data_IF_768772788565
#
_entry.id   IF_768772788565
#
_cell.length_a   1.000
_cell.length_b   1.000
_cell.length_c   1.000
_cell.angle_alpha   90.00
_cell.angle_beta   90.00
_cell.angle_gamma   90.00
#
_symmetry.space_group_name_H-M   'P 1'
#
loop_
_entity.id
_entity.type
_entity.pdbx_description
1 polymer ?
#
# COMPACT_ATOMS: atom_id res chain seq x y z
N UNK A 1 13.31 14.09 18.43
CA UNK A 1 12.77 13.13 17.25
C UNK A 1 11.41 12.26 17.61
N UNK A 2 11.89 11.34 18.59
CA UNK A 2 10.41 10.26 19.00
C UNK A 2 9.22 11.36 19.59
N UNK A 3 9.20 12.27 19.72
CA UNK A 3 8.37 13.29 20.13
C UNK A 3 7.28 13.95 19.00
N UNK A 4 8.28 13.62 17.93
CA UNK A 4 7.49 14.19 16.31
C UNK A 4 6.74 12.98 15.83
N UNK A 5 7.73 11.34 16.03
CA UNK A 5 6.79 10.82 15.42
C UNK A 5 5.86 10.00 16.46
N UNK A 6 5.79 10.23 17.58
CA UNK A 6 4.45 10.03 18.90
C UNK A 6 3.94 10.82 17.93
N UNK A 7 3.79 12.18 17.83
CA UNK A 7 2.61 13.06 17.50
C UNK A 7 2.14 12.77 16.18
N UNK A 8 3.03 12.52 15.40
CA UNK A 8 2.67 11.94 13.79
C UNK A 8 1.66 10.41 13.57
N UNK A 9 2.00 9.74 14.97
CA UNK A 9 1.11 8.13 15.29
C UNK A 9 -0.22 8.84 15.43
N UNK A 10 -0.14 9.78 16.60
CA UNK A 10 -1.75 10.34 17.02
C UNK A 10 -2.42 10.94 16.08
N UNK A 11 -1.70 11.59 14.91
CA UNK A 11 -3.00 12.40 13.94
C UNK A 11 -2.82 11.16 13.04
N UNK A 12 -2.70 9.93 12.90
CA UNK A 12 -2.94 8.75 11.70
C UNK A 12 -4.10 8.18 12.42
N UNK A 13 -4.70 8.08 11.63
CA UNK A 13 -6.16 6.22 11.54
C UNK A 13 -4.92 5.33 10.98
N UNK A 14 -4.13 4.49 12.53
CA UNK A 14 -3.16 3.22 12.03
C UNK A 14 -4.15 1.78 12.03
N UNK A 15 -4.13 1.37 11.34
CA UNK A 15 -4.63 0.34 10.79
C UNK A 15 -3.93 -0.96 10.27
N UNK A 16 -4.43 -2.12 9.88
CA UNK A 16 -3.64 -3.54 9.23
C UNK A 16 -4.94 -3.72 8.34
N UNK A 17 -4.44 -5.18 7.91
CA UNK A 17 -5.26 -5.57 6.74
C UNK A 17 -6.62 -6.18 7.28
N UNK A 18 -7.84 -6.19 6.55
CA UNK A 18 -8.47 -6.82 7.04
C UNK A 18 -8.57 -8.49 7.18
N UNK A 19 -8.01 -8.76 5.89
CA UNK A 19 -7.72 -10.35 5.79
C UNK A 19 -6.35 -10.33 5.67
N UNK A 20 -5.34 -10.83 6.26
CA UNK A 20 -3.36 -10.75 6.45
C UNK A 20 -3.69 -12.12 4.96
N UNK A 21 -4.31 -12.94 5.30
CA UNK A 21 -4.12 -13.85 3.95
C UNK A 21 -4.27 -13.24 2.49
N UNK A 22 -4.76 -11.86 2.74
CA UNK A 22 -4.62 -11.61 0.71
C UNK A 22 -3.47 -11.12 0.94
N UNK A 23 -3.03 -10.33 1.85
CA UNK A 23 -2.00 -9.69 2.36
C UNK A 23 -0.69 -10.74 1.85
N UNK A 24 -0.51 -11.78 2.52
CA UNK A 24 0.19 -12.95 2.09
C UNK A 24 0.27 -13.24 0.47
N UNK A 25 -0.86 -13.76 -0.03
CA UNK A 25 -0.95 -14.22 -1.20
C UNK A 25 -0.27 -13.24 -2.39
N UNK A 26 -0.95 -12.28 -2.25
CA UNK A 26 -0.09 -10.83 -2.88
C UNK A 26 1.51 -10.92 -2.62
N UNK A 27 1.92 -10.94 -1.54
CA UNK A 27 3.08 -11.35 -1.09
C UNK A 27 4.27 -12.35 -2.43
N UNK A 28 3.54 -13.73 -2.20
CA UNK A 28 3.63 -14.71 -2.69
C UNK A 28 3.55 -13.95 -4.32
N UNK A 29 2.28 -13.80 -5.20
CA UNK A 29 2.05 -13.72 -6.52
C UNK A 29 3.07 -12.45 -7.12
N UNK A 30 3.52 -11.14 -6.05
CA UNK A 30 3.97 -9.91 -6.69
C UNK A 30 5.38 -10.37 -6.69
N UNK A 31 5.80 -11.14 -6.01
CA UNK A 31 7.45 -11.58 -5.12
C UNK A 31 8.18 -10.66 -4.22
N UNK A 32 7.29 -9.99 -3.63
CA UNK A 32 7.26 -8.54 -2.68
C UNK A 32 7.35 -9.34 -0.98
N UNK A 33 8.28 -8.60 -0.35
CA UNK A 33 7.76 -8.44 1.40
C UNK A 33 6.26 -8.80 1.55
N UNK A 34 6.41 -9.32 2.72
CA UNK A 34 4.71 -9.39 3.17
C UNK A 34 4.65 -7.85 4.09
N UNK A 35 5.23 -6.97 4.04
CA UNK A 35 5.50 -5.86 4.92
C UNK A 35 4.95 -5.10 3.84
N UNK A 36 5.50 -4.96 2.50
CA UNK A 36 4.61 -4.31 0.97
C UNK A 36 3.14 -4.63 0.79
N UNK A 37 3.13 -5.80 0.92
CA UNK A 37 2.01 -6.47 0.32
C UNK A 37 0.62 -6.09 1.15
N UNK A 38 1.19 -6.27 2.85
CA UNK A 38 0.11 -5.62 3.80
C UNK A 38 -0.33 -3.88 3.19
N UNK A 39 0.99 -2.96 2.46
CA UNK A 39 0.06 -1.48 2.66
C UNK A 39 -0.29 -1.52 1.38
N UNK A 40 -0.57 -2.58 0.29
CA UNK A 40 -0.73 -2.18 -0.79
C UNK A 40 -2.41 -3.25 -0.47
N UNK A 41 -2.26 -3.79 0.16
CA UNK A 41 -4.05 -4.60 0.70
C UNK A 41 -4.62 -4.01 1.53
N UNK A 42 -4.00 -3.31 2.57
CA UNK A 42 -4.83 -1.80 3.01
C UNK A 42 -5.67 -0.66 2.32
N UNK A 43 -4.63 -0.23 1.36
CA UNK A 43 -4.91 0.81 0.26
C UNK A 43 -6.14 -0.13 -0.38
N UNK A 44 -6.09 -0.89 -1.14
CA UNK A 44 -7.31 -1.64 -1.43
C UNK A 44 -8.56 -1.73 -0.82
N UNK A 45 -8.44 -2.08 0.63
CA UNK A 45 -9.15 -2.66 1.68
C UNK A 45 -10.06 -1.96 1.76
N UNK A 46 -9.46 -0.35 1.96
CA UNK A 46 -10.08 1.55 2.09
C UNK A 46 -10.24 1.72 1.14
N UNK A 47 -10.26 1.48 -0.09
CA UNK A 47 -10.49 2.85 -1.54
C UNK A 47 -9.34 3.62 -1.31
N UNK A 48 -8.12 3.73 -0.79
CA UNK A 48 -7.34 4.42 -0.63
C UNK A 48 -6.24 4.69 -1.78
N UNK A 49 -5.45 5.78 -1.90
CA UNK A 49 -4.27 5.67 -2.77
C UNK A 49 -2.94 5.71 -1.86
N UNK A 50 -2.09 4.45 -2.31
CA UNK A 50 -1.00 3.99 -1.81
C UNK A 50 -0.01 5.35 -1.82
N UNK A 51 0.32 5.67 -0.49
CA UNK A 51 1.70 6.98 -1.06
C UNK A 51 2.62 6.05 -0.73
N UNK A 52 3.81 6.00 -1.89
CA UNK A 52 5.25 5.32 -1.42
C UNK A 52 6.51 6.04 -2.89
N UNK A 53 7.31 6.29 -2.23
CA UNK A 53 8.64 6.85 -2.87
C UNK A 53 9.10 5.34 -3.56
N UNK A 54 8.92 3.92 -3.07
CA UNK A 54 9.39 2.54 -3.49
C UNK A 54 9.03 2.70 -4.89
N UNK A 55 9.34 2.67 -5.78
CA UNK A 55 9.72 2.79 -7.38
C UNK A 55 9.35 1.12 -7.99
N UNK A 56 10.24 0.52 -7.39
CA UNK A 56 9.94 -0.81 -7.38
C UNK A 56 8.65 -1.58 -7.01
N UNK A 57 8.17 -1.19 -6.27
CA UNK A 57 6.99 -1.52 -5.60
C UNK A 57 6.06 -1.09 -6.29
N UNK A 58 6.13 0.27 -6.65
CA UNK A 58 5.27 0.95 -8.02
C UNK A 58 5.04 0.60 -9.11
N UNK A 59 6.07 0.07 -9.39
CA UNK A 59 6.26 -0.76 -10.73
C UNK A 59 5.79 -1.98 -11.17
N UNK A 60 6.12 -2.66 -9.75
CA UNK A 60 5.09 -4.07 -9.51
C UNK A 60 3.55 -4.10 -9.74
N UNK A 61 3.00 -3.12 -8.74
CA UNK A 61 1.74 -2.74 -9.00
C UNK A 61 1.11 -2.85 -10.24
N UNK A 62 1.91 -1.76 -11.01
CA UNK A 62 1.55 -1.39 -12.28
C UNK A 62 1.75 -2.01 -13.35
N UNK A 63 2.68 -3.11 -13.82
CA UNK A 63 2.80 -4.45 -14.30
C UNK A 63 2.40 -5.58 -13.99
N UNK A 64 1.06 -5.65 -13.06
CA UNK A 64 0.57 -6.56 -12.65
C UNK A 64 -0.96 -6.11 -12.08
N UNK A 65 -1.49 -5.34 -12.60
CA UNK A 65 -2.95 -4.80 -11.86
C UNK A 65 -3.93 -5.97 -11.92
N UNK A 66 -3.89 -6.88 -13.31
CA UNK A 66 -4.90 -7.67 -13.60
C UNK A 66 -4.57 -9.47 -12.12
N UNK A 67 -3.32 -9.41 -11.74
CA UNK A 67 -2.99 -10.04 -10.90
C UNK A 67 -3.94 -9.73 -9.16
N UNK A 68 -2.97 -8.32 -8.82
CA UNK A 68 -3.76 -7.51 -7.84
C UNK A 68 -5.37 -7.43 -7.65
N UNK A 69 -6.07 -6.71 -9.29
CA UNK A 69 -7.34 -7.17 -9.22
C UNK A 69 -8.33 -8.34 -8.59
N UNK A 70 -7.09 -9.28 -9.22
CA UNK A 70 -8.18 -10.71 -8.98
C UNK A 70 -7.09 -11.87 -7.49
N UNK A 71 -6.33 -10.80 -6.66
CA UNK A 71 -5.92 -11.50 -5.35
C UNK A 71 -6.71 -10.38 -4.24
N UNK A 72 -7.02 -9.16 -4.55
CA UNK A 72 -7.56 -8.14 -3.79
C UNK A 72 -8.95 -7.86 -3.76
N UNK A 73 -9.68 -8.72 -4.75
CA UNK A 73 -10.80 -8.19 -5.40
C UNK A 73 -10.93 -7.00 -5.85
N UNK A 74 -9.78 -5.71 -5.60
CA UNK A 74 -10.29 -4.64 -6.49
C UNK A 74 -8.55 -3.95 -6.77
N UNK A 75 -8.63 -2.77 -7.16
CA UNK A 75 -7.39 -1.88 -8.13
C UNK A 75 -7.19 -1.01 -6.80
N UNK A 76 -5.74 -0.87 -7.01
CA UNK A 76 -4.81 -0.46 -6.27
C UNK A 76 -4.43 1.26 -7.27
N UNK A 77 -4.35 2.07 -6.48
CA UNK A 77 -3.67 3.20 -6.93
C UNK A 77 -2.55 3.38 -6.30
N UNK A 78 -0.90 3.98 -6.77
CA UNK A 78 0.09 3.84 -6.15
C UNK A 78 0.58 5.08 -6.38
N UNK A 79 1.12 6.69 -5.76
CA UNK A 79 1.64 7.11 -6.40
C UNK A 79 2.86 7.54 -5.55
N UNK A 80 4.05 8.63 -5.99
CA UNK A 80 5.08 9.28 -5.11
C UNK A 80 4.58 10.26 -4.01
N UNK A 81 5.34 10.96 -3.23
CA UNK A 81 4.87 11.76 -2.33
C UNK A 81 4.88 12.94 -3.26
N UNK A 82 6.23 13.22 -4.02
CA UNK A 82 6.23 13.85 -4.80
C UNK A 82 4.86 14.21 -5.45
N UNK A 83 4.60 13.56 -6.24
CA UNK A 83 2.91 13.31 -6.67
C UNK A 83 1.99 14.09 -6.03
N UNK A 84 1.76 13.40 -4.96
CA UNK A 84 0.97 14.08 -3.95
C UNK A 84 0.92 15.30 -3.34
N UNK A 85 2.13 16.16 -3.64
CA UNK A 85 2.46 16.91 -2.57
C UNK A 85 1.75 18.01 -3.52
N UNK A 86 1.94 17.62 -4.79
CA UNK A 86 1.66 18.68 -6.25
C UNK A 86 -0.21 18.70 -6.43
N UNK A 87 -0.90 17.25 -5.61
CA UNK A 87 -1.99 17.91 -5.69
C UNK A 87 -2.86 18.62 -4.49
N UNK A 88 -2.15 18.69 -4.14
CA UNK A 88 -2.76 19.44 -2.66
C UNK A 88 -2.19 21.15 -2.77
#
# INVERSE_FOLDING_TARGET
>A
MLNIISNTCRMLNIVAPEDPLKALKLACALKITYYDSAYVTVACERNATLVTDDRVLRGKILGNEEVVAKVLDGKVNAISTDELVKKV
#
